data_IF_973840020676
#
_entry.id   IF_973840020676
#
_cell.length_a   1.000
_cell.length_b   1.000
_cell.length_c   1.000
_cell.angle_alpha   90.00
_cell.angle_beta   90.00
_cell.angle_gamma   90.00
#
_symmetry.space_group_name_H-M   'P 1'
#
loop_
_entity.id
_entity.type
_entity.pdbx_description
1 polymer ?
#
# COMPACT_ATOMS: atom_id res chain seq x y z
N UNK A 1 -7.38 -33.31 -8.77
CA UNK A 1 -5.87 -32.29 -8.12
C UNK A 1 -5.91 -31.26 -8.61
N UNK A 2 -6.11 -30.42 -10.39
CA UNK A 2 -6.37 -29.38 -10.78
C UNK A 2 -7.38 -28.82 -10.37
N UNK A 3 -8.36 -28.95 -10.06
CA UNK A 3 -9.44 -28.14 -9.72
C UNK A 3 -9.05 -26.96 -8.25
N UNK A 4 -8.65 -28.52 -7.31
CA UNK A 4 -8.13 -27.91 -6.07
C UNK A 4 -7.14 -26.99 -6.08
N UNK A 5 -5.90 -26.92 -6.74
CA UNK A 5 -5.28 -26.40 -7.20
C UNK A 5 -5.43 -24.11 -7.92
N UNK A 6 -6.36 -24.69 -8.88
CA UNK A 6 -7.50 -23.65 -9.16
C UNK A 6 -8.22 -22.88 -8.38
N UNK A 7 -9.16 -23.51 -7.62
CA UNK A 7 -9.48 -22.81 -6.22
C UNK A 7 -8.74 -21.99 -5.38
N UNK A 8 -7.87 -23.11 -4.90
CA UNK A 8 -6.94 -22.40 -3.85
C UNK A 8 -6.23 -20.86 -4.97
N UNK A 9 -5.67 -21.13 -5.98
CA UNK A 9 -4.95 -19.99 -6.49
C UNK A 9 -6.16 -18.67 -6.53
N UNK A 10 -7.27 -18.74 -6.79
CA UNK A 10 -8.75 -18.21 -6.51
C UNK A 10 -8.43 -17.72 -5.71
N UNK A 11 -8.61 -18.54 -3.94
CA UNK A 11 -8.60 -17.55 -2.84
C UNK A 11 -7.24 -17.06 -2.46
N UNK A 12 -6.67 -17.03 -2.93
CA UNK A 12 -4.79 -16.85 -2.87
C UNK A 12 -5.27 -15.33 -3.11
N UNK A 13 -5.47 -15.45 -4.33
CA UNK A 13 -5.46 -13.98 -5.49
C UNK A 13 -6.90 -12.87 -4.46
N UNK A 14 -8.09 -13.57 -4.20
CA UNK A 14 -8.62 -12.92 -3.35
C UNK A 14 -8.08 -12.00 -1.78
N UNK A 15 -7.94 -13.42 -1.35
CA UNK A 15 -6.66 -12.57 0.05
C UNK A 15 -5.85 -11.67 -0.29
N UNK A 16 -5.10 -11.68 -1.18
CA UNK A 16 -4.26 -10.73 -2.06
C UNK A 16 -5.23 -9.44 -2.62
N UNK A 17 -6.00 -9.55 -2.70
CA UNK A 17 -6.93 -8.02 -3.26
C UNK A 17 -7.37 -7.29 -2.34
N UNK A 18 -7.84 -8.26 -1.31
CA UNK A 18 -8.20 -7.43 0.37
C UNK A 18 -6.80 -7.05 1.18
N UNK A 19 -5.79 -7.32 0.90
CA UNK A 19 -4.62 -6.88 1.33
C UNK A 19 -4.03 -5.61 0.70
N UNK A 20 -4.16 -5.84 -0.52
CA UNK A 20 -4.03 -4.38 -1.30
C UNK A 20 -5.37 -3.11 -1.25
N UNK A 21 -6.20 -3.63 -0.91
CA UNK A 21 -7.47 -3.07 -0.90
C UNK A 21 -7.02 -2.44 0.51
N UNK A 22 -6.67 -2.70 1.61
CA UNK A 22 -6.10 -2.37 2.87
C UNK A 22 -5.37 -1.59 2.70
N UNK A 23 -4.00 -1.96 2.07
CA UNK A 23 -3.00 -0.67 1.90
C UNK A 23 -3.48 0.61 1.40
N UNK A 24 -4.22 0.51 0.04
CA UNK A 24 -4.94 1.09 -0.66
C UNK A 24 -5.15 2.42 -0.25
N UNK A 25 -6.67 1.74 1.03
CA UNK A 25 -7.60 2.85 1.99
C UNK A 25 -6.92 2.91 3.13
N UNK A 26 -5.85 2.65 3.62
CA UNK A 26 -4.84 2.77 4.49
C UNK A 26 -4.16 4.58 4.16
N UNK A 27 -3.64 4.47 2.89
CA UNK A 27 -2.93 5.06 2.68
C UNK A 27 -3.51 6.14 2.43
N UNK A 28 -5.25 6.62 1.74
CA UNK A 28 -5.42 7.76 1.53
C UNK A 28 -6.12 8.42 2.89
N UNK A 29 -6.16 7.05 3.93
CA UNK A 29 -7.16 7.64 4.99
C UNK A 29 -6.16 8.28 6.26
N UNK A 30 -4.90 7.99 6.09
CA UNK A 30 -3.87 8.30 6.96
C UNK A 30 -3.12 9.56 6.40
N UNK A 31 -3.53 9.96 4.71
CA UNK A 31 -2.53 10.88 4.63
C UNK A 31 -3.63 11.96 4.00
N UNK A 32 -4.89 11.66 4.05
CA UNK A 32 -5.88 13.01 4.23
C UNK A 32 -6.54 13.87 5.04
N UNK A 33 -5.55 12.99 6.51
CA UNK A 33 -5.68 13.85 7.71
C UNK A 33 -5.18 14.97 8.07
N UNK A 34 -5.11 16.15 8.32
CA UNK A 34 -4.59 17.44 8.48
C UNK A 34 -3.73 17.20 9.62
N UNK A 35 -2.38 17.12 10.01
CA UNK A 35 -1.74 17.60 11.36
C UNK A 35 -2.29 17.93 12.40
N UNK A 36 -3.05 19.23 12.31
CA UNK A 36 -4.23 19.61 13.40
C UNK A 36 -5.50 18.84 13.62
N UNK A 37 -5.71 17.86 12.73
CA UNK A 37 -6.66 16.88 12.80
C UNK A 37 -6.10 15.58 13.66
N UNK A 38 -4.97 15.16 13.11
CA UNK A 38 -3.89 14.06 13.56
C UNK A 38 -3.89 14.25 14.97
N UNK A 39 -3.70 15.83 15.50
CA UNK A 39 -3.24 16.32 17.17
C UNK A 39 -4.55 15.95 17.96
N UNK A 40 -5.84 16.54 17.14
CA UNK A 40 -7.35 15.92 18.05
C UNK A 40 -7.51 14.95 18.12
N UNK A 41 -7.20 14.37 17.25
CA UNK A 41 -7.49 12.58 17.45
C UNK A 41 -6.94 11.73 18.78
N UNK A 42 -5.62 12.48 18.69
CA UNK A 42 -4.78 11.88 19.57
C UNK A 42 -5.30 11.13 20.91
N UNK A 43 -6.22 12.08 21.56
CA UNK A 43 -6.78 11.55 22.86
C UNK A 43 -8.22 10.15 22.96
N UNK A 44 -8.40 9.83 21.45
CA UNK A 44 -9.05 8.56 21.05
C UNK A 44 -8.36 7.34 20.77
N UNK A 45 -9.20 5.97 20.95
CA UNK A 45 -8.25 4.77 20.88
C UNK A 45 -7.72 4.56 19.58
N UNK A 46 -6.68 4.77 19.58
CA UNK A 46 -5.37 4.18 18.08
C UNK A 46 -5.19 5.72 17.68
N UNK A 47 -5.45 6.55 18.46
CA UNK A 47 -5.13 8.03 18.23
C UNK A 47 -3.51 8.43 18.50
N UNK A 48 -3.02 7.55 19.60
CA UNK A 48 -1.89 7.90 19.80
C UNK A 48 -0.98 6.81 18.93
N UNK A 49 -0.93 5.67 18.26
CA UNK A 49 -0.97 4.84 17.17
C UNK A 49 -0.74 5.93 15.50
N UNK A 50 -1.80 6.56 15.62
CA UNK A 50 -2.06 7.32 14.29
C UNK A 50 -0.90 8.20 14.34
N UNK A 51 -0.78 9.03 15.37
CA UNK A 51 0.13 10.14 16.02
C UNK A 51 1.83 9.83 15.70
N UNK A 52 1.90 8.34 16.07
CA UNK A 52 3.68 8.06 16.22
C UNK A 52 3.47 7.77 14.46
N UNK A 53 2.98 7.17 13.66
CA UNK A 53 2.79 6.85 12.58
C UNK A 53 3.10 7.85 11.66
N UNK A 54 1.95 8.60 11.41
CA UNK A 54 2.04 10.28 11.30
C UNK A 54 3.63 10.82 11.61
N UNK A 55 4.32 10.68 12.49
CA UNK A 55 5.64 11.22 12.91
C UNK A 55 6.59 10.70 12.05
N UNK A 56 6.86 9.73 11.38
CA UNK A 56 7.70 9.24 9.75
C UNK A 56 6.41 9.37 8.90
N UNK A 57 6.05 9.96 8.37
CA UNK A 57 5.74 9.89 7.13
C UNK A 57 5.90 9.35 5.96
N UNK A 58 7.33 9.57 5.73
CA UNK A 58 8.39 8.93 4.73
C UNK A 58 8.58 7.49 5.09
N UNK A 59 8.65 6.83 6.16
CA UNK A 59 8.75 5.81 6.01
C UNK A 59 7.47 5.17 5.88
N UNK A 60 6.41 5.89 6.86
CA UNK A 60 5.01 5.01 6.53
C UNK A 60 4.92 5.08 5.14
N UNK A 61 4.72 5.82 3.90
CA UNK A 61 4.66 6.01 2.66
C UNK A 61 5.40 4.76 2.09
N UNK A 62 7.05 4.81 2.14
CA UNK A 62 7.60 3.74 1.80
C UNK A 62 6.82 2.13 1.87
N UNK A 63 6.60 2.22 3.46
CA UNK A 63 5.90 0.97 3.81
C UNK A 63 4.71 0.13 3.39
N UNK A 64 3.82 1.51 2.98
CA UNK A 64 2.66 1.59 2.34
C UNK A 64 2.99 1.01 1.12
N UNK A 65 3.84 1.68 0.03
CA UNK A 65 4.07 1.72 -1.78
C UNK A 65 4.70 0.15 -1.28
N UNK A 66 5.73 -0.25 -0.51
CA UNK A 66 6.80 -1.55 -0.70
C UNK A 66 5.40 -2.81 -1.16
N UNK A 67 4.69 -2.70 0.58
CA UNK A 67 3.77 -3.63 1.09
C UNK A 67 2.32 -3.80 -0.04
N UNK A 68 1.85 -3.13 -0.90
CA UNK A 68 1.23 -2.65 -2.01
C UNK A 68 1.74 -3.40 -2.55
N UNK A 69 3.03 -3.08 -3.64
CA UNK A 69 3.44 -3.62 -4.46
C UNK A 69 3.59 -4.78 -5.04
N UNK A 70 4.65 -5.89 -3.62
CA UNK A 70 4.48 -6.94 -3.32
C UNK A 70 3.68 -7.94 -3.65
N UNK A 71 2.32 -7.35 -3.08
CA UNK A 71 1.20 -8.05 -3.28
C UNK A 71 0.50 -7.87 -4.62
N UNK A 72 0.30 -6.82 -5.40
CA UNK A 72 0.03 -6.07 -6.77
C UNK A 72 1.07 -7.38 -7.61
N UNK A 73 2.29 -7.68 -7.62
CA UNK A 73 2.96 -8.11 -8.08
C UNK A 73 2.94 -9.97 -7.93
N UNK A 74 2.45 -10.39 -6.74
CA UNK A 74 2.51 -11.33 -6.25
C UNK A 74 0.72 -11.92 -7.21
N UNK A 75 -0.18 -11.44 -6.70
CA UNK A 75 -1.14 -11.27 -8.01
C UNK A 75 -1.48 -11.48 -8.79
N UNK A 76 -0.47 -10.54 -9.86
CA UNK A 76 0.30 -10.77 -11.47
C UNK A 76 0.73 -11.93 -11.84
N UNK A 77 1.87 -12.80 -10.49
CA UNK A 77 2.25 -13.73 -10.50
C UNK A 77 1.93 -14.75 -10.41
N UNK A 78 0.77 -14.85 -9.66
CA UNK A 78 -0.50 -16.52 -9.18
C UNK A 78 -1.48 -16.27 -10.63
N UNK A 79 -2.14 -15.46 -11.08
CA UNK A 79 -2.45 -15.31 -12.42
C UNK A 79 -1.92 -15.63 -13.85
N UNK A 80 -0.93 -15.44 -13.90
CA UNK A 80 -0.20 -15.70 -15.17
C UNK A 80 0.05 -17.26 -14.61
N UNK A 81 0.72 -17.78 -13.56
CA UNK A 81 0.58 -19.14 -13.42
C UNK A 81 -0.77 -19.84 -13.62
N UNK A 82 -1.77 -19.31 -13.36
CA UNK A 82 -3.17 -19.92 -13.93
C UNK A 82 -3.09 -19.63 -14.90
N UNK A 83 -3.38 -19.03 -15.51
CA UNK A 83 -3.94 -18.77 -17.44
C UNK A 83 -2.72 -19.83 -18.44
N UNK A 84 -1.35 -19.28 -17.79
CA UNK A 84 -0.28 -20.25 -18.75
C UNK A 84 -0.86 -22.16 -18.78
N UNK A 85 -1.75 -22.59 -17.48
CA UNK A 85 -2.11 -23.85 -17.89
C UNK A 85 -3.43 -24.07 -18.32
N UNK A 86 -3.76 -22.82 -19.13
CA UNK A 86 -5.01 -22.82 -20.01
C UNK A 86 -4.77 -22.46 -21.08
N UNK A 87 -4.02 -21.76 -21.32
CA UNK A 87 -3.60 -20.52 -22.40
C UNK A 87 -2.53 -20.38 -23.05
N UNK A 88 -1.88 -20.70 -24.29
CA UNK A 88 -1.19 -19.93 -24.73
C UNK A 88 -0.05 -19.47 -24.08
N UNK A 89 1.12 -19.19 -24.27
CA UNK A 89 1.90 -17.98 -23.22
C UNK A 89 1.80 -16.13 -23.46
N UNK A 90 2.15 -16.73 -25.17
CA UNK A 90 1.61 -15.43 -25.30
C UNK A 90 0.07 -14.35 -24.57
N UNK A 91 -1.06 -15.44 -25.22
CA UNK A 91 -2.08 -15.31 -24.68
C UNK A 91 -2.29 -15.12 -22.98
N UNK A 92 -1.49 -16.00 -22.65
CA UNK A 92 -1.68 -15.70 -20.90
C UNK A 92 -1.12 -14.31 -20.81
N UNK A 93 0.22 -14.09 -20.96
CA UNK A 93 0.91 -13.14 -20.69
C UNK A 93 -0.14 -11.63 -20.70
N UNK A 94 -0.67 -11.62 -21.88
CA UNK A 94 -1.57 -10.57 -22.36
C UNK A 94 -3.06 -10.78 -21.55
N UNK A 95 -3.75 -11.96 -21.35
CA UNK A 95 -4.69 -12.02 -20.19
C UNK A 95 -3.93 -11.82 -18.97
N UNK A 96 -3.40 -11.96 -18.56
CA UNK A 96 -2.70 -11.77 -17.01
C UNK A 96 -2.80 -10.05 -16.89
N UNK A 97 -2.10 -9.41 -17.71
CA UNK A 97 -1.78 -8.20 -17.67
C UNK A 97 -3.05 -7.03 -17.60
N UNK A 98 -3.93 -7.75 -18.40
CA UNK A 98 -5.90 -6.80 -18.60
C UNK A 98 -6.33 -7.58 -17.09
N UNK A 99 -6.10 -8.91 -16.56
CA UNK A 99 -7.13 -9.08 -15.72
C UNK A 99 -6.38 -8.41 -14.52
N UNK A 100 -5.12 -8.70 -14.30
CA UNK A 100 -4.53 -8.32 -13.07
C UNK A 100 -4.62 -6.68 -13.12
N UNK A 101 -4.34 -5.88 -13.75
CA UNK A 101 -4.61 -4.53 -14.06
C UNK A 101 -6.06 -3.47 -13.36
N UNK A 102 -6.91 -4.59 -14.09
CA UNK A 102 -8.65 -4.35 -14.19
C UNK A 102 -8.87 -4.76 -12.82
N UNK A 103 -8.21 -5.61 -12.03
CA UNK A 103 -8.54 -6.41 -10.76
C UNK A 103 -7.75 -5.42 -9.76
N UNK A 104 -6.67 -5.39 -9.96
CA UNK A 104 -6.04 -4.69 -8.84
C UNK A 104 -6.58 -3.04 -8.82
N UNK A 105 -6.69 -2.47 -10.33
CA UNK A 105 -7.05 -1.37 -10.18
C UNK A 105 -8.55 -1.01 -9.63
N UNK A 106 -9.01 -1.81 -10.13
CA UNK A 106 -10.56 -1.58 -9.41
C UNK A 106 -10.72 -1.96 -8.07
N UNK A 107 -10.26 -3.38 -7.49
CA UNK A 107 -10.76 -4.01 -6.35
C UNK A 107 -9.85 -3.55 -5.55
N UNK A 108 -8.65 -3.14 -5.93
CA UNK A 108 -7.23 -3.39 -4.57
C UNK A 108 -7.29 -1.91 -4.61
N UNK A 109 -7.15 -0.67 -5.53
CA UNK A 109 -6.85 0.48 -5.53
C UNK A 109 -8.36 1.80 -6.26
N UNK A 110 -8.66 2.02 -6.37
CA UNK A 110 -9.72 2.80 -6.74
C UNK A 110 -10.81 2.92 -6.08
N UNK A 111 -12.07 1.27 -5.79
CA UNK A 111 -12.54 1.79 -4.97
C UNK A 111 -12.33 1.85 -3.15
N UNK A 112 -11.55 1.01 -3.29
CA UNK A 112 -10.91 0.93 -0.97
C UNK A 112 -10.74 2.68 -0.93
N UNK A 113 -9.80 3.54 -2.26
CA UNK A 113 -9.09 4.57 -1.92
C UNK A 113 -10.41 5.39 -1.70
N UNK A 114 -10.97 5.67 -2.47
CA UNK A 114 -12.77 6.25 -2.66
C UNK A 114 -13.44 6.15 -0.91
N UNK A 115 -13.15 4.37 -1.19
CA UNK A 115 -14.45 3.92 0.83
C UNK A 115 -13.30 4.90 1.92
N UNK A 116 -11.92 4.43 1.59
CA UNK A 116 -11.02 4.95 3.10
C UNK A 116 -11.17 6.59 3.30
N UNK A 117 -10.80 7.22 1.81
CA UNK A 117 -11.44 9.13 1.65
C UNK A 117 -12.78 8.89 2.49
N UNK A 118 -13.37 8.91 2.09
CA UNK A 118 -15.22 8.92 2.76
C UNK A 118 -14.87 8.56 4.07
N UNK A 119 -14.10 7.80 4.48
CA UNK A 119 -14.50 7.48 6.08
C UNK A 119 -13.04 7.21 6.52
N UNK A 120 -12.09 8.58 6.30
CA UNK A 120 -10.38 8.78 6.72
C UNK A 120 -10.58 8.78 8.43
N UNK A 121 -11.35 9.32 9.08
CA UNK A 121 -10.35 9.55 10.48
C UNK A 121 -11.62 8.09 11.28
N UNK A 122 -12.30 7.74 11.02
CA UNK A 122 -12.61 6.62 11.73
C UNK A 122 -11.88 5.14 10.93
N UNK A 123 -11.39 5.07 9.60
CA UNK A 123 -10.66 4.39 9.38
C UNK A 123 -8.80 4.06 9.60
N UNK A 124 -8.58 5.74 9.99
CA UNK A 124 -7.17 5.90 10.03
C UNK A 124 -7.12 5.66 11.75
N UNK A 125 -7.92 5.55 12.64
CA UNK A 125 -7.87 5.83 13.70
C UNK A 125 -7.94 3.87 13.76
N UNK A 126 -8.55 2.91 13.17
CA UNK A 126 -8.39 1.90 13.21
C UNK A 126 -7.32 0.69 12.70
N UNK A 127 -6.69 1.48 11.82
CA UNK A 127 -5.54 0.90 11.23
C UNK A 127 -4.28 1.24 11.32
N UNK A 128 -4.27 2.50 12.41
CA UNK A 128 -3.09 2.94 13.29
C UNK A 128 -1.95 1.80 13.29
N UNK A 129 -2.52 0.79 14.53
CA UNK A 129 -2.23 -0.07 15.00
C UNK A 129 -1.53 -1.20 13.89
N UNK A 130 -2.74 -1.82 13.14
CA UNK A 130 -2.15 -3.05 12.23
C UNK A 130 -1.34 -2.46 11.15
N UNK A 131 -1.18 -1.15 10.96
CA UNK A 131 -0.01 -0.89 10.61
C UNK A 131 1.06 -0.90 10.76
N UNK A 132 1.25 -0.50 11.99
CA UNK A 132 1.91 -0.08 13.13
C UNK A 132 3.24 -2.03 12.97
N UNK A 133 2.31 -3.01 12.60
CA UNK A 133 2.60 -4.00 12.89
C UNK A 133 3.85 -4.24 11.56
N UNK A 134 2.79 -4.11 10.32
CA UNK A 134 2.66 -4.04 9.10
C UNK A 134 4.49 -3.61 8.65
N UNK A 135 4.56 -2.42 9.60
CA UNK A 135 5.85 -1.27 9.50
C UNK A 135 7.21 -2.67 10.12
N UNK A 136 6.84 -3.09 11.14
CA UNK A 136 7.81 -3.77 11.89
C UNK A 136 7.98 -5.02 10.60
N UNK A 137 7.21 -5.72 10.10
CA UNK A 137 7.30 -7.16 8.95
C UNK A 137 7.72 -6.79 8.30
N UNK A 138 7.79 -5.81 7.64
CA UNK A 138 8.56 -5.04 6.10
C UNK A 138 9.92 -4.41 6.24
N UNK A 139 10.36 -3.70 7.87
CA UNK A 139 11.04 -3.39 8.17
C UNK A 139 12.57 -3.57 7.44
N UNK A 140 13.10 -4.90 6.96
CA UNK A 140 14.14 -5.43 6.35
C UNK A 140 14.21 -4.73 4.81
N UNK A 141 12.77 -5.30 4.72
CA UNK A 141 12.73 -4.82 3.05
C UNK A 141 12.52 -3.06 2.34
N UNK A 142 11.56 -2.36 3.57
CA UNK A 142 11.44 -0.99 3.71
C UNK A 142 12.73 -0.29 3.84
N UNK A 143 13.81 -0.76 4.58
CA UNK A 143 15.00 -0.28 4.72
C UNK A 143 15.82 0.13 3.55
N UNK A 144 15.97 -1.32 3.12
CA UNK A 144 16.04 -1.47 1.84
C UNK A 144 15.70 -0.40 0.55
N UNK A 145 15.16 -0.10 0.35
CA UNK A 145 14.21 0.98 -0.43
C UNK A 145 14.45 2.68 -0.04
N UNK A 146 14.34 2.61 1.88
CA UNK A 146 14.53 3.51 2.27
C UNK A 146 16.30 4.27 1.89
N UNK A 147 17.01 3.38 2.09
CA UNK A 147 18.58 3.59 1.73
C UNK A 147 18.67 3.62 0.25
N UNK A 148 18.22 2.99 -0.53
CA UNK A 148 18.72 3.64 -2.27
C UNK A 148 18.04 4.56 -2.30
N UNK A 149 16.76 4.97 -1.70
CA UNK A 149 16.14 5.84 -2.79
C UNK A 149 16.49 7.38 -1.78
N UNK A 150 16.80 7.68 -0.58
CA UNK A 150 18.32 8.40 -0.04
C UNK A 150 19.12 8.93 -0.47
N UNK A 151 19.84 7.61 -0.88
CA UNK A 151 20.80 7.35 -2.01
C UNK A 151 21.06 8.43 -3.24
N UNK A 152 19.94 7.97 -4.17
CA UNK A 152 19.62 8.44 -5.17
C UNK A 152 19.43 10.28 -4.89
N UNK A 153 18.81 10.20 -4.25
CA UNK A 153 18.35 11.89 -4.23
C UNK A 153 19.11 12.50 -3.47
N UNK A 154 19.94 12.14 -2.74
CA UNK A 154 21.19 12.77 -1.99
C UNK A 154 22.17 13.11 -3.74
N UNK A 155 22.57 12.45 -4.48
CA UNK A 155 23.03 12.38 -5.37
C UNK A 155 22.58 13.16 -6.82
N UNK A 156 21.44 13.28 -6.54
CA UNK A 156 20.35 14.10 -7.65
C UNK A 156 20.51 15.65 -7.08
N UNK A 157 21.17 16.11 -5.95
CA UNK A 157 20.69 17.41 -5.41
C UNK A 157 19.86 17.53 -4.37
N UNK A 158 19.08 16.97 -4.19
CA UNK A 158 17.47 16.52 -3.81
C UNK A 158 17.58 17.39 -2.47
N UNK A 159 17.82 18.46 -1.62
CA UNK A 159 17.52 18.11 -0.15
C UNK A 159 16.64 17.95 0.43
N UNK A 160 16.27 16.99 1.04
CA UNK A 160 14.67 17.40 1.65
C UNK A 160 14.23 18.14 2.37
N UNK A 161 15.38 19.18 2.59
CA UNK A 161 14.55 20.78 3.34
C UNK A 161 14.02 21.61 2.25
N UNK A 162 14.30 20.92 0.86
CA UNK A 162 13.63 22.41 -0.16
C UNK A 162 11.94 22.95 0.57
N UNK A 163 11.24 21.55 0.62
CA UNK A 163 10.25 21.03 0.91
C UNK A 163 9.49 21.58 2.31
N UNK A 164 10.43 22.20 3.51
CA UNK A 164 10.60 22.84 4.61
C UNK A 164 10.31 24.25 4.02
N UNK A 165 11.58 25.06 3.70
CA UNK A 165 11.49 26.17 3.28
C UNK A 165 10.45 27.07 2.50
N UNK A 166 9.85 25.80 1.76
CA UNK A 166 8.59 26.39 0.81
C UNK A 166 7.09 26.80 2.03
N UNK A 167 6.69 25.95 2.90
CA UNK A 167 5.97 26.40 4.09
C UNK A 167 6.13 27.30 5.15
N UNK A 168 7.39 27.55 5.17
CA UNK A 168 7.60 28.49 6.30
C UNK A 168 7.29 29.83 5.82
N UNK A 169 7.30 30.16 4.48
CA UNK A 169 7.17 31.42 3.88
C UNK A 169 5.75 32.22 3.70
N UNK A 170 4.24 31.45 4.15
CA UNK A 170 3.21 31.48 3.94
C UNK A 170 2.15 32.13 5.13
#
# INVERSE_FOLDING_TARGET
MVELAVFSSIAVVAVLLAVSAFFSSTEIALFSLSDERVAELAGHAGGEDLADLRGDSHRLLVTILVGNNVVNIAISSILTVLLVAYLPPELAVAGTTLAATSLVLVCGEILPKSWGLANAEWWALRVARPMRYVGIVLWPLVAVFDTLTRGISGAMGGNADIERELLDDE
#
